data_IF_177711910820
#
_entry.id   IF_177711910820
#
_cell.length_a   1.000
_cell.length_b   1.000
_cell.length_c   1.000
_cell.angle_alpha   90.00
_cell.angle_beta   90.00
_cell.angle_gamma   90.00
#
_symmetry.space_group_name_H-M   'P 1'
#
loop_
_entity.id
_entity.type
_entity.pdbx_description
1 polymer ?
#
# COMPACT_ATOMS: atom_id res chain seq x y z
N UNK A 1 5.69 16.63 17.37
CA UNK A 1 4.72 16.03 17.82
C UNK A 1 4.88 14.62 16.54
N UNK A 2 4.53 13.44 16.85
CA UNK A 2 4.19 12.65 15.89
C UNK A 2 2.81 12.47 15.49
N UNK A 3 2.63 13.13 14.14
CA UNK A 3 1.54 13.28 12.98
C UNK A 3 1.42 11.94 12.62
N UNK A 4 0.08 11.18 12.08
CA UNK A 4 -0.17 10.40 10.86
C UNK A 4 -1.04 11.14 9.32
N UNK A 5 -0.61 10.34 8.58
CA UNK A 5 -1.21 11.01 7.49
C UNK A 5 -1.97 9.86 6.25
N UNK A 6 -3.09 10.20 6.10
CA UNK A 6 -3.29 9.19 4.49
C UNK A 6 -2.82 9.53 3.58
N UNK A 7 -2.81 9.06 2.79
CA UNK A 7 -2.09 9.33 1.17
C UNK A 7 -2.82 8.58 0.26
N UNK A 8 -3.51 8.83 -1.09
CA UNK A 8 -4.04 7.97 -1.61
C UNK A 8 -5.12 9.03 -2.92
N UNK A 9 -5.82 8.61 -3.55
CA UNK A 9 -7.00 8.69 -4.86
C UNK A 9 -7.95 8.92 -3.55
N UNK A 10 -9.10 10.04 -4.37
CA UNK A 10 -10.21 10.70 -4.21
C UNK A 10 -10.91 10.03 -3.02
N UNK A 11 -10.93 9.02 -4.41
CA UNK A 11 -12.01 7.76 -3.63
C UNK A 11 -11.39 7.07 -2.47
N UNK A 12 -10.33 7.10 -2.02
CA UNK A 12 -9.54 6.30 -0.91
C UNK A 12 -10.20 7.30 0.13
N UNK A 13 -9.45 8.63 -0.11
CA UNK A 13 -9.35 9.16 1.61
C UNK A 13 -10.44 9.99 1.45
N UNK A 14 -11.19 10.23 1.01
CA UNK A 14 -12.68 10.66 1.45
C UNK A 14 -13.45 10.42 2.68
N UNK A 15 -13.24 8.81 3.08
CA UNK A 15 -14.07 8.36 4.12
C UNK A 15 -12.67 8.65 4.92
N UNK A 16 -11.72 8.45 5.39
CA UNK A 16 -10.59 9.02 6.56
C UNK A 16 -10.84 10.49 6.53
N UNK A 17 -11.06 11.80 5.53
CA UNK A 17 -11.19 13.17 5.37
C UNK A 17 -12.43 13.19 6.46
N UNK A 18 -13.26 12.75 5.95
CA UNK A 18 -14.89 12.77 6.94
C UNK A 18 -14.49 12.18 8.24
N UNK A 19 -13.64 11.06 8.79
CA UNK A 19 -13.52 10.49 9.72
C UNK A 19 -12.26 11.61 10.75
N UNK A 20 -12.07 12.66 10.19
CA UNK A 20 -10.50 13.59 10.40
C UNK A 20 -9.83 13.53 10.60
N UNK A 21 -9.28 12.82 9.70
CA UNK A 21 -7.96 12.34 9.90
C UNK A 21 -7.11 13.10 8.26
N UNK A 22 -5.72 13.38 8.44
CA UNK A 22 -5.10 14.64 7.79
C UNK A 22 -4.71 13.21 6.61
N UNK A 23 -5.76 14.17 5.31
CA UNK A 23 -5.29 13.35 4.50
C UNK A 23 -4.54 13.44 2.72
N UNK A 24 -3.70 13.84 2.10
CA UNK A 24 -2.99 14.28 0.51
C UNK A 24 -3.91 13.38 -0.15
N UNK A 25 -4.14 14.36 -1.26
CA UNK A 25 -4.76 13.59 -1.91
C UNK A 25 -3.22 13.21 -3.30
N UNK A 26 -3.33 12.33 -3.83
CA UNK A 26 -2.16 11.36 -4.83
C UNK A 26 -2.36 10.71 -5.49
N UNK A 27 -3.38 11.05 -6.64
CA UNK A 27 -3.79 9.63 -7.66
C UNK A 27 -2.57 9.20 -8.33
N UNK A 28 -2.83 7.77 -8.33
CA UNK A 28 -1.82 6.90 -8.97
C UNK A 28 -1.80 6.74 -10.25
N UNK A 29 -0.75 6.51 -11.14
CA UNK A 29 0.29 6.44 -11.53
C UNK A 29 0.76 7.95 -11.33
N UNK A 30 0.10 9.40 -11.56
CA UNK A 30 0.25 10.33 -11.89
C UNK A 30 1.22 11.07 -10.52
N UNK A 31 1.12 10.68 -9.46
CA UNK A 31 2.15 11.34 -8.40
C UNK A 31 3.21 10.47 -8.15
N UNK A 32 4.41 11.24 -8.14
CA UNK A 32 5.99 10.50 -7.36
C UNK A 32 5.97 10.27 -6.12
N UNK A 33 5.89 9.29 -5.98
CA UNK A 33 5.27 8.54 -4.47
C UNK A 33 6.90 8.60 -4.06
N UNK A 34 8.00 8.71 -5.07
CA UNK A 34 9.38 8.54 -3.90
C UNK A 34 9.68 10.25 -3.17
N UNK A 35 9.24 11.10 -4.30
CA UNK A 35 9.77 12.54 -3.77
C UNK A 35 8.62 12.78 -3.12
N UNK A 36 7.38 12.44 -2.78
CA UNK A 36 6.52 12.63 -1.87
C UNK A 36 6.82 12.37 -0.36
N UNK A 37 7.24 10.78 -0.43
CA UNK A 37 7.99 10.17 0.67
C UNK A 37 9.42 10.59 1.04
N UNK A 38 10.40 11.28 0.74
CA UNK A 38 11.21 11.80 0.91
C UNK A 38 11.06 13.22 1.64
N UNK A 39 10.35 13.90 0.95
CA UNK A 39 9.71 15.36 1.62
C UNK A 39 8.99 15.28 2.71
N UNK A 40 8.04 14.47 3.29
CA UNK A 40 7.51 13.99 3.99
C UNK A 40 8.53 13.64 5.51
N UNK A 41 9.48 12.98 4.97
CA UNK A 41 10.19 12.35 5.58
C UNK A 41 11.20 13.43 6.19
N UNK A 42 11.52 14.58 5.41
CA UNK A 42 12.40 15.55 5.69
C UNK A 42 11.98 16.61 6.67
N UNK A 43 10.61 16.76 6.23
CA UNK A 43 9.44 17.74 7.33
C UNK A 43 9.57 16.92 9.04
N UNK A 44 9.79 15.76 8.78
CA UNK A 44 9.68 14.94 10.38
C UNK A 44 8.60 14.94 11.48
N UNK A 45 7.32 15.29 10.54
CA UNK A 45 5.99 15.58 11.33
C UNK A 45 5.47 14.39 11.20
N UNK A 46 5.50 12.97 10.42
CA UNK A 46 4.20 12.37 10.48
C UNK A 46 5.82 11.11 11.13
N UNK A 47 4.96 10.20 12.08
CA UNK A 47 5.56 9.00 12.04
C UNK A 47 4.69 7.68 11.43
N UNK A 48 3.56 8.27 10.82
CA UNK A 48 2.95 6.89 10.22
C UNK A 48 2.38 7.30 9.06
N UNK A 49 2.48 6.87 7.62
CA UNK A 49 1.90 6.85 6.75
C UNK A 49 1.28 6.20 5.96
N UNK A 50 0.04 6.25 6.19
CA UNK A 50 -1.25 4.78 5.35
C UNK A 50 -1.02 5.43 3.93
N UNK A 51 -0.97 4.82 2.95
CA UNK A 51 -0.62 4.98 1.53
C UNK A 51 -1.43 3.58 0.87
N UNK A 52 -2.13 4.14 -0.65
CA UNK A 52 -2.84 3.40 -1.40
C UNK A 52 -1.90 2.57 -2.15
N UNK A 53 -1.70 1.09 -2.14
CA UNK A 53 -0.79 0.66 -2.52
C UNK A 53 0.09 0.47 -4.13
N UNK A 54 -0.63 1.47 -4.89
CA UNK A 54 -0.28 1.60 -6.14
C UNK A 54 0.65 2.78 -6.50
N UNK A 55 0.48 3.73 -5.03
CA UNK A 55 1.96 4.28 -5.29
C UNK A 55 2.54 3.70 -3.81
N UNK A 56 2.22 3.01 -3.24
CA UNK A 56 3.64 2.10 -2.21
C UNK A 56 4.37 1.70 -2.66
N UNK A 57 3.91 0.97 -3.61
CA UNK A 57 4.51 -0.38 -5.06
C UNK A 57 5.06 0.63 -5.79
N UNK A 58 5.10 1.99 -5.99
CA UNK A 58 6.19 3.05 -6.97
C UNK A 58 7.27 3.80 -6.29
N UNK A 59 6.96 3.32 -5.18
CA UNK A 59 8.28 4.29 -4.36
C UNK A 59 9.86 3.12 -4.80
N UNK A 60 10.83 3.98 -4.98
CA UNK A 60 11.96 3.74 -5.14
C UNK A 60 12.12 2.62 -3.56
N UNK A 61 13.17 1.71 -3.83
CA UNK A 61 13.63 0.55 -3.15
C UNK A 61 15.30 1.05 -2.42
N UNK A 62 15.70 2.18 -3.01
CA UNK A 62 16.66 3.25 -2.68
C UNK A 62 15.86 3.87 -0.79
N UNK A 63 15.37 4.61 -1.35
CA UNK A 63 14.05 5.16 -0.54
C UNK A 63 13.55 4.50 0.96
N UNK A 64 12.36 3.74 -0.01
CA UNK A 64 12.80 2.31 1.21
C UNK A 64 13.28 1.79 2.08
N UNK A 65 14.61 1.47 1.28
CA UNK A 65 15.70 0.57 2.43
C UNK A 65 16.41 2.31 3.35
N UNK A 66 16.94 3.02 2.68
CA UNK A 66 17.04 4.45 3.52
C UNK A 66 15.82 4.73 4.94
N UNK A 67 14.71 4.40 4.48
CA UNK A 67 13.55 4.47 6.22
C UNK A 67 13.73 3.74 6.56
N UNK A 68 13.88 2.69 6.40
CA UNK A 68 13.27 1.37 7.14
C UNK A 68 15.12 1.41 7.67
N UNK A 69 16.26 1.64 7.48
CA UNK A 69 17.34 1.96 8.22
C UNK A 69 16.97 2.78 9.77
N UNK A 70 16.22 3.99 9.24
CA UNK A 70 16.12 5.07 9.83
C UNK A 70 14.71 4.57 11.25
N UNK A 71 14.04 4.22 10.94
CA UNK A 71 12.57 3.30 11.67
C UNK A 71 11.52 4.49 11.49
N UNK A 72 11.54 5.76 10.94
CA UNK A 72 10.48 6.11 10.48
C UNK A 72 10.76 7.25 9.51
N UNK A 73 9.45 7.80 8.88
CA UNK A 73 8.13 7.37 8.88
C UNK A 73 7.84 5.71 8.53
N UNK A 74 6.87 4.83 9.28
CA UNK A 74 6.14 4.10 9.36
C UNK A 74 5.33 4.18 7.92
N UNK A 75 5.71 3.24 6.63
CA UNK A 75 4.76 3.41 5.77
C UNK A 75 3.92 2.37 5.71
N UNK A 76 2.48 1.70 5.54
CA UNK A 76 1.27 1.40 6.00
C UNK A 76 0.34 1.30 4.38
N UNK A 77 0.70 0.44 3.54
CA UNK A 77 -0.08 -0.05 2.56
C UNK A 77 -1.38 -0.21 2.66
N UNK A 78 -2.17 0.25 2.14
CA UNK A 78 -3.86 0.24 2.01
C UNK A 78 -4.46 -0.55 0.84
N UNK A 79 -4.89 -1.85 0.75
CA UNK A 79 -5.29 -2.31 -0.39
C UNK A 79 -6.90 -1.39 -0.42
N UNK A 80 -7.61 -0.40 -1.01
CA UNK A 80 -8.43 -0.11 -1.96
C UNK A 80 -8.85 -1.26 -2.58
N UNK A 81 -9.81 -1.85 -2.23
CA UNK A 81 -10.85 -3.13 -2.88
C UNK A 81 -11.94 -2.51 -4.06
N UNK A 82 -11.36 -1.93 -4.78
CA UNK A 82 -11.82 -1.25 -6.15
C UNK A 82 -13.40 -2.25 -6.38
N UNK A 83 -14.41 -2.21 -5.51
CA UNK A 83 -15.23 -2.95 -5.04
C UNK A 83 -14.79 -4.19 -4.55
N UNK A 84 -15.97 -4.63 -3.52
CA UNK A 84 -15.94 -6.15 -3.05
C UNK A 84 -16.13 -6.56 -4.60
N UNK A 85 -15.23 -6.48 -5.75
CA UNK A 85 -15.02 -7.38 -6.64
C UNK A 85 -14.31 -8.95 -6.03
N UNK A 86 -15.49 -9.40 -5.25
CA UNK A 86 -14.95 -11.38 -5.10
C UNK A 86 -13.40 -11.25 -5.58
N UNK A 87 -12.42 -11.92 -4.89
CA UNK A 87 -11.05 -12.11 -5.37
C UNK A 87 -11.59 -13.28 -6.25
N UNK A 88 -11.35 -12.84 -7.41
CA UNK A 88 -11.44 -14.13 -8.33
C UNK A 88 -10.16 -15.10 -7.88
N UNK A 89 -10.80 -16.09 -6.97
CA UNK A 89 -9.89 -16.84 -6.56
C UNK A 89 -8.46 -17.40 -7.04
N UNK A 90 -7.44 -16.21 -6.13
CA UNK A 90 -6.12 -16.38 -6.42
C UNK A 90 -5.92 -17.50 -5.70
N UNK A 91 -4.98 -18.51 -6.69
CA UNK A 91 -4.60 -19.60 -6.57
C UNK A 91 -4.31 -20.24 -5.03
N UNK A 92 -4.83 -20.82 -4.51
CA UNK A 92 -4.68 -20.97 -2.89
C UNK A 92 -3.31 -21.46 -2.75
N UNK A 93 -2.17 -20.92 -2.00
CA UNK A 93 -0.81 -21.14 -1.90
C UNK A 93 -0.19 -22.80 -1.72
N UNK A 94 -1.02 -23.03 -1.69
CA UNK A 94 -1.22 -24.99 -1.03
C UNK A 94 -1.32 -25.53 -2.70
N UNK A 95 -2.33 -24.20 -3.56
CA UNK A 95 -2.63 -25.27 -4.68
C UNK A 95 -1.44 -24.77 -5.60
N UNK A 96 -0.56 -24.09 -5.30
CA UNK A 96 0.20 -23.40 -6.17
C UNK A 96 1.64 -24.43 -5.87
N UNK A 97 1.89 -24.49 -4.39
CA UNK A 97 2.95 -25.61 -4.27
C UNK A 97 3.07 -26.81 -4.99
N UNK A 98 1.58 -27.24 -4.76
CA UNK A 98 1.38 -28.47 -5.54
C UNK A 98 1.36 -28.61 -6.72
N UNK A 99 1.23 -27.34 -7.06
CA UNK A 99 1.42 -27.05 -9.62
C UNK A 99 3.15 -27.47 -9.59
N UNK A 100 3.62 -26.68 -8.85
CA UNK A 100 5.19 -26.61 -8.68
C UNK A 100 5.81 -27.87 -8.66
N UNK A 101 4.95 -28.79 -8.04
CA UNK A 101 5.84 -30.45 -7.61
C UNK A 101 5.48 -31.33 -8.31
N UNK A 102 4.06 -31.27 -8.63
CA UNK A 102 3.22 -32.48 -9.41
C UNK A 102 2.84 -32.28 -11.04
N UNK A 103 2.66 -31.12 -11.24
CA UNK A 103 2.67 -30.62 -12.72
C UNK A 103 0.64 -30.78 -12.73
N UNK A 104 -0.11 -31.15 -12.03
CA UNK A 104 -1.26 -31.09 -11.96
C UNK A 104 -2.42 -30.22 -11.48
N UNK A 105 -3.41 -30.02 -12.14
CA UNK A 105 -4.40 -29.24 -11.49
C UNK A 105 -5.41 -29.79 -10.91
N UNK A 106 -5.56 -29.92 -9.04
CA UNK A 106 -6.66 -30.41 -8.27
C UNK A 106 -7.61 -29.54 -8.37
N UNK A 107 -8.97 -29.98 -9.15
CA UNK A 107 -9.82 -29.80 -8.78
C UNK A 107 -10.80 -30.12 -7.24
N UNK A 108 -10.07 -29.22 -6.29
CA UNK A 108 -10.95 -29.49 -4.67
C UNK A 108 -12.20 -29.08 -5.22
N UNK A 109 -13.45 -29.72 -5.07
CA UNK A 109 -14.77 -29.73 -4.90
C UNK A 109 -14.93 -29.37 -3.29
N UNK A 110 -15.88 -28.59 -3.08
CA UNK A 110 -16.36 -28.22 -1.53
C UNK A 110 -16.99 -29.26 -1.44
#
# INVERSE_FOLDING_TARGET
MAGLIVIGSEGMIKGFRLAGFEVMEAPPPKTDATALVERLEEEGRYAIIFMEDGLFNSISEETMRRIRKKGLPVIVPLSVSAGWKEKVREESPVARLIRRAIGYHIKIKK
#
